data_IF_398331731598
#
_entry.id   IF_398331731598
#
_cell.length_a   1.000
_cell.length_b   1.000
_cell.length_c   1.000
_cell.angle_alpha   90.00
_cell.angle_beta   90.00
_cell.angle_gamma   90.00
#
_symmetry.space_group_name_H-M   'P 1'
#
loop_
_entity.id
_entity.type
_entity.pdbx_description
1 polymer ?
#
# COMPACT_ATOMS: atom_id res chain seq x y z
N UNK A 1 23.21 19.88 -8.04
CA UNK A 1 24.67 19.73 -9.03
C UNK A 1 25.60 19.89 -7.64
N UNK A 2 25.99 20.85 -6.96
CA UNK A 2 27.02 20.68 -6.14
C UNK A 2 27.17 19.14 -5.31
N UNK A 3 25.92 19.12 -4.76
CA UNK A 3 26.47 17.72 -4.20
C UNK A 3 27.25 16.73 -5.28
N UNK A 4 26.52 16.39 -6.36
CA UNK A 4 27.09 15.34 -6.84
C UNK A 4 29.32 16.04 -7.34
N UNK A 5 28.97 17.14 -7.27
CA UNK A 5 30.31 17.05 -7.57
C UNK A 5 31.11 16.85 -5.82
N UNK A 6 30.82 17.27 -5.43
CA UNK A 6 31.30 17.31 -3.99
C UNK A 6 31.48 15.25 -3.77
N UNK A 7 30.56 14.61 -4.09
CA UNK A 7 30.47 13.23 -4.24
C UNK A 7 32.42 12.62 -4.92
N UNK A 8 32.23 13.20 -6.51
CA UNK A 8 33.04 13.26 -7.13
C UNK A 8 34.52 13.96 -6.80
N UNK A 9 34.44 14.93 -6.17
CA UNK A 9 35.79 15.38 -5.14
C UNK A 9 36.35 14.25 -4.26
N UNK A 10 35.15 13.52 -3.43
CA UNK A 10 35.55 12.77 -2.32
C UNK A 10 36.11 11.59 -2.82
N UNK A 11 36.24 10.99 -4.00
CA UNK A 11 36.01 10.03 -4.50
C UNK A 11 38.08 10.60 -4.95
N UNK A 12 37.94 11.48 -5.92
CA UNK A 12 39.31 11.83 -6.64
C UNK A 12 40.24 12.22 -5.79
N UNK A 13 40.25 12.62 -4.19
CA UNK A 13 40.91 12.54 -2.51
C UNK A 13 40.79 11.31 -2.43
N UNK A 14 40.81 10.19 -2.43
CA UNK A 14 40.72 8.75 -2.21
C UNK A 14 40.24 9.07 -1.13
N UNK A 15 38.79 9.38 -0.87
CA UNK A 15 38.40 9.58 0.42
C UNK A 15 37.27 8.17 0.22
N UNK A 16 36.66 7.06 1.31
CA UNK A 16 36.03 5.89 0.72
C UNK A 16 34.41 6.31 1.18
N UNK A 17 33.44 6.43 0.42
CA UNK A 17 32.16 6.62 0.68
C UNK A 17 32.03 5.77 2.13
N UNK A 18 30.76 5.67 2.60
CA UNK A 18 29.94 5.23 3.67
C UNK A 18 28.62 4.79 3.50
N UNK A 19 28.10 3.86 3.53
CA UNK A 19 26.40 3.76 3.33
C UNK A 19 25.51 5.14 3.96
N UNK A 20 26.35 5.69 4.67
CA UNK A 20 25.52 7.28 5.18
C UNK A 20 25.49 8.12 4.05
N UNK A 21 26.98 8.20 3.55
CA UNK A 21 27.40 8.92 2.17
C UNK A 21 26.11 8.78 1.29
N UNK A 22 26.16 7.35 0.89
CA UNK A 22 25.24 6.76 -0.37
C UNK A 22 23.92 7.38 -0.06
N UNK A 23 23.41 7.16 1.12
CA UNK A 23 21.70 7.52 1.54
C UNK A 23 21.66 9.11 1.73
N UNK A 24 22.60 9.83 2.18
CA UNK A 24 22.50 11.29 1.65
C UNK A 24 22.48 11.26 0.07
N UNK A 25 23.14 11.14 -0.39
CA UNK A 25 22.96 10.91 -1.83
C UNK A 25 21.58 10.55 -3.34
N UNK A 26 21.06 9.24 -2.19
CA UNK A 26 19.92 8.46 -2.68
C UNK A 26 18.74 9.31 -2.24
N UNK A 27 18.56 10.25 -1.01
CA UNK A 27 17.63 10.80 -0.81
C UNK A 27 17.19 11.79 -1.88
N UNK A 28 18.57 12.75 -2.40
CA UNK A 28 18.32 13.75 -3.21
C UNK A 28 18.41 13.42 -4.93
N UNK A 29 18.29 12.08 -4.89
CA UNK A 29 18.38 11.77 -6.66
C UNK A 29 16.78 12.13 -6.89
N UNK A 30 16.44 12.66 -8.26
CA UNK A 30 15.25 12.66 -8.90
C UNK A 30 14.48 12.04 -9.92
N UNK A 31 15.59 11.48 -10.44
CA UNK A 31 15.19 9.83 -11.29
C UNK A 31 15.48 8.39 -11.19
N UNK A 32 14.83 7.81 -11.42
CA UNK A 32 15.02 6.37 -11.24
C UNK A 32 16.93 5.66 -11.74
N UNK A 33 16.93 6.46 -12.99
CA UNK A 33 18.17 6.23 -13.45
C UNK A 33 19.15 6.58 -12.68
N UNK A 34 19.43 8.19 -12.25
CA UNK A 34 20.23 8.43 -10.80
C UNK A 34 20.22 7.77 -9.95
N UNK A 35 19.05 7.22 -9.12
CA UNK A 35 18.80 6.22 -8.04
C UNK A 35 19.92 4.93 -8.30
N UNK A 36 19.48 4.40 -10.21
CA UNK A 36 20.49 3.06 -10.53
C UNK A 36 21.80 3.33 -10.32
N UNK A 37 22.22 4.36 -11.02
CA UNK A 37 23.49 5.00 -11.24
C UNK A 37 24.17 4.55 -10.07
N UNK A 38 23.49 5.54 -8.98
CA UNK A 38 24.35 5.19 -7.16
C UNK A 38 24.30 3.71 -6.39
N UNK A 39 23.21 2.85 -6.93
CA UNK A 39 23.74 1.34 -6.34
C UNK A 39 24.04 0.62 -6.72
N UNK A 40 24.59 0.86 -8.15
CA UNK A 40 25.92 0.63 -9.14
C UNK A 40 26.94 0.92 -8.79
N UNK A 41 27.48 1.87 -8.21
CA UNK A 41 28.69 2.61 -7.51
C UNK A 41 28.70 2.32 -5.98
N UNK A 42 27.66 2.14 -5.77
CA UNK A 42 27.90 0.97 -3.85
C UNK A 42 28.45 -0.40 -4.19
N UNK A 43 28.20 -0.91 -5.31
CA UNK A 43 28.12 -2.42 -5.63
C UNK A 43 29.72 -2.31 -5.83
N UNK A 44 30.10 -1.53 -6.99
CA UNK A 44 31.40 -0.86 -7.50
C UNK A 44 32.45 -0.92 -6.16
N UNK A 45 32.11 -0.07 -5.49
CA UNK A 45 33.00 0.07 -4.17
C UNK A 45 32.54 -0.53 -3.53
N UNK A 46 32.17 -1.90 -2.96
CA UNK A 46 32.22 -2.91 -2.19
C UNK A 46 30.90 -2.56 -1.18
N UNK A 47 30.15 -1.58 -1.20
CA UNK A 47 29.51 -0.70 -0.41
C UNK A 47 27.93 -1.77 -0.69
N UNK A 48 27.25 -2.80 0.24
CA UNK A 48 26.03 -3.55 0.15
C UNK A 48 25.44 -3.26 0.50
N UNK A 49 24.10 -2.79 -0.06
CA UNK A 49 22.77 -2.62 0.84
C UNK A 49 22.61 -3.95 2.03
N UNK A 50 21.89 -2.34 2.93
CA UNK A 50 21.43 -2.95 3.90
C UNK A 50 19.87 -2.76 3.78
N UNK A 51 19.02 -3.20 4.97
CA UNK A 51 17.79 -3.23 5.53
C UNK A 51 17.15 -1.21 5.13
N UNK A 52 18.24 -1.03 5.53
CA UNK A 52 17.70 0.63 5.86
C UNK A 52 17.75 1.61 4.63
N UNK A 53 18.62 0.78 3.38
CA UNK A 53 18.62 1.50 1.98
C UNK A 53 17.64 0.70 1.17
N UNK A 54 17.09 -0.03 1.92
CA UNK A 54 15.90 -1.08 1.03
C UNK A 54 14.59 -0.01 1.38
N UNK A 55 14.53 0.15 2.69
CA UNK A 55 13.49 0.90 3.17
C UNK A 55 13.44 2.09 2.62
N UNK A 56 14.53 2.68 2.81
CA UNK A 56 14.50 3.87 2.15
C UNK A 56 14.31 3.83 0.55
N UNK A 57 14.87 3.41 -0.39
CA UNK A 57 14.72 3.26 -1.74
C UNK A 57 13.14 2.62 -2.08
N UNK A 58 12.44 1.35 -1.89
CA UNK A 58 10.85 1.19 -1.42
C UNK A 58 10.06 2.74 -1.03
N UNK A 59 10.19 3.14 -0.30
CA UNK A 59 9.55 4.59 0.35
C UNK A 59 9.53 5.46 -0.84
N UNK A 60 10.94 5.59 -1.42
CA UNK A 60 11.12 6.88 -2.67
C UNK A 60 10.28 6.18 -3.80
N UNK A 61 10.50 5.29 -3.76
CA UNK A 61 9.81 4.67 -5.59
C UNK A 61 7.90 4.40 -5.06
N UNK A 62 8.06 4.50 -3.92
CA UNK A 62 6.28 4.51 -3.53
C UNK A 62 5.71 5.44 -3.70
N UNK A 63 6.58 6.80 -3.84
CA UNK A 63 6.32 8.46 -3.62
C UNK A 63 6.60 8.59 -5.51
N UNK A 64 7.08 8.12 -6.13
CA UNK A 64 7.65 8.33 -7.40
C UNK A 64 6.29 7.09 -8.46
N UNK A 65 5.47 6.79 -7.39
CA UNK A 65 4.61 5.43 -8.21
C UNK A 65 5.02 4.91 -8.93
N UNK A 66 6.25 4.19 -8.74
CA UNK A 66 7.08 2.55 -9.46
C UNK A 66 6.44 1.46 -8.42
N UNK A 67 5.81 0.87 -8.87
CA UNK A 67 5.89 -0.12 -7.79
C UNK A 67 6.42 -1.27 -8.27
N UNK A 68 6.56 -1.35 -9.83
CA UNK A 68 7.69 -2.63 -10.29
C UNK A 68 8.53 -3.13 -9.99
N UNK A 69 9.28 -1.22 -9.21
CA UNK A 69 10.26 -0.84 -8.39
C UNK A 69 10.57 -1.74 -7.40
N UNK A 70 9.62 -1.29 -6.68
CA UNK A 70 9.02 -1.56 -5.15
C UNK A 70 8.55 -2.75 -4.91
N UNK A 71 8.13 -3.44 -5.93
CA UNK A 71 8.37 -5.01 -5.83
C UNK A 71 9.48 -6.24 -5.71
N UNK A 72 10.07 -5.42 -6.83
CA UNK A 72 11.14 -5.68 -7.05
C UNK A 72 12.23 -5.65 -6.07
N UNK A 73 12.45 -4.52 -5.07
CA UNK A 73 13.18 -4.26 -4.30
C UNK A 73 12.85 -4.98 -2.78
N UNK A 74 11.85 -5.02 -3.04
CA UNK A 74 10.73 -6.09 -2.09
C UNK A 74 11.28 -7.51 -1.90
N UNK A 75 11.16 -8.17 -3.06
CA UNK A 75 11.38 -9.25 -3.01
C UNK A 75 13.30 -9.61 -3.33
N UNK A 76 13.80 -9.22 -4.05
CA UNK A 76 15.35 -8.55 -3.38
C UNK A 76 16.01 -8.57 -1.57
N UNK A 77 14.81 -7.83 -1.24
CA UNK A 77 14.96 -7.37 -0.11
C UNK A 77 15.30 -9.25 1.19
N UNK A 78 13.68 -9.45 0.83
CA UNK A 78 13.38 -10.82 1.14
C UNK A 78 14.33 -11.95 0.79
N UNK A 79 14.50 -12.27 -0.77
CA UNK A 79 15.70 -13.44 -0.74
C UNK A 79 17.09 -13.17 -0.05
N UNK A 80 17.50 -11.85 -0.15
CA UNK A 80 18.75 -11.41 1.36
C UNK A 80 18.05 -11.37 2.42
N UNK A 81 17.25 -12.21 3.23
CA UNK A 81 16.51 -11.89 4.82
C UNK A 81 16.50 -11.16 5.39
N UNK A 82 16.36 -9.92 4.81
CA UNK A 82 16.32 -8.35 5.60
C UNK A 82 14.98 -7.98 5.81
N UNK A 83 14.08 -8.23 5.32
CA UNK A 83 12.26 -8.23 5.38
C UNK A 83 11.78 -8.58 6.72
N UNK A 84 12.67 -9.39 7.70
CA UNK A 84 11.59 -10.51 8.21
C UNK A 84 11.26 -9.00 10.01
N UNK A 85 11.00 -7.99 9.75
CA UNK A 85 10.47 -7.43 10.66
C UNK A 85 9.60 -6.47 10.51
N UNK A 86 8.35 -6.05 11.46
CA UNK A 86 7.33 -4.92 11.31
C UNK A 86 7.20 -4.20 10.50
N UNK A 87 8.71 -2.74 11.02
CA UNK A 87 8.98 -1.82 9.90
C UNK A 87 8.98 -2.06 8.28
N UNK A 88 9.80 -2.95 7.96
CA UNK A 88 9.48 -3.23 6.59
C UNK A 88 8.10 -3.72 6.07
N UNK A 89 6.75 -4.73 6.87
CA UNK A 89 5.97 -4.38 6.30
C UNK A 89 5.18 -3.52 6.33
N UNK A 90 5.07 -2.22 7.57
CA UNK A 90 4.51 -1.50 7.94
C UNK A 90 4.91 -0.55 6.57
N UNK A 91 5.74 -0.51 6.25
CA UNK A 91 6.50 0.52 5.28
C UNK A 91 5.82 0.26 3.79
N UNK A 92 5.87 -1.15 3.11
CA UNK A 92 5.56 -1.69 2.48
C UNK A 92 4.05 -1.12 2.12
N UNK A 93 2.88 -1.87 3.06
CA UNK A 93 1.68 -1.52 3.37
C UNK A 93 1.30 -0.21 3.06
N UNK A 94 1.87 0.85 4.04
CA UNK A 94 1.67 2.41 4.05
C UNK A 94 1.81 2.44 2.30
N UNK A 95 3.24 1.85 1.46
CA UNK A 95 3.50 2.43 0.45
C UNK A 95 1.84 2.45 -0.94
N UNK A 96 1.50 1.21 -0.66
CA UNK A 96 0.45 0.45 -1.19
C UNK A 96 -0.38 1.37 -1.20
N UNK A 97 -0.94 1.55 0.02
CA UNK A 97 -1.95 2.23 0.41
C UNK A 97 -1.93 3.64 -0.42
N UNK A 98 -0.78 4.49 -0.37
CA UNK A 98 -0.33 5.69 -1.10
C UNK A 98 -0.70 5.38 -2.30
N UNK A 99 -0.55 4.36 -3.13
CA UNK A 99 -0.81 3.98 -4.82
C UNK A 99 -1.88 3.83 -4.88
N UNK A 100 -2.95 3.13 -3.90
CA UNK A 100 -4.19 2.82 -4.25
C UNK A 100 -4.47 1.26 -4.61
N UNK A 101 -3.02 0.59 -4.30
CA UNK A 101 -3.37 -0.78 -4.42
C UNK A 101 -3.40 -2.11 -2.95
N UNK A 102 -5.47 -1.84 -2.48
CA UNK A 102 -5.55 -2.15 -1.01
C UNK A 102 -5.48 -3.37 -0.78
N UNK A 103 -5.57 -4.04 -2.01
CA UNK A 103 -5.91 -5.48 -2.41
C UNK A 103 -4.11 -5.79 -1.89
N UNK A 104 -3.22 -5.69 -2.14
CA UNK A 104 -2.05 -5.77 -2.09
C UNK A 104 -1.74 -5.99 -1.20
N UNK A 105 -1.70 -4.86 0.03
CA UNK A 105 -1.85 -3.60 1.12
C UNK A 105 -2.14 -4.72 2.02
N UNK A 106 -3.64 -5.62 1.57
CA UNK A 106 -3.81 -6.53 2.57
C UNK A 106 -3.32 -7.59 2.64
N UNK A 107 -3.05 -8.22 1.29
CA UNK A 107 -2.21 -9.75 1.45
C UNK A 107 -0.89 -9.42 2.39
N UNK A 108 0.08 -8.12 1.95
CA UNK A 108 1.11 -8.13 3.06
C UNK A 108 0.84 -7.97 4.65
N UNK A 109 -0.25 -7.03 4.76
CA UNK A 109 -0.46 -7.34 5.67
C UNK A 109 -1.34 -8.60 6.70
N UNK A 110 -1.98 -9.64 6.15
CA UNK A 110 -1.83 -10.78 6.44
C UNK A 110 -0.88 -12.07 6.68
N UNK A 111 -0.05 -11.53 5.37
CA UNK A 111 1.56 -12.51 5.68
C UNK A 111 2.38 -11.84 7.10
N UNK A 112 2.70 -10.61 7.20
CA UNK A 112 2.43 -9.78 8.36
C UNK A 112 2.29 -10.55 9.80
N UNK A 113 0.65 -10.82 10.08
CA UNK A 113 0.06 -11.39 10.93
C UNK A 113 0.57 -12.94 10.73
N UNK A 114 0.69 -13.58 9.93
CA UNK A 114 0.92 -15.38 9.85
C UNK A 114 2.65 -15.12 10.15
N UNK A 115 3.29 -14.29 10.11
CA UNK A 115 4.63 -14.40 10.67
C UNK A 115 4.82 -13.68 12.22
N UNK A 116 3.25 -13.85 12.84
CA UNK A 116 3.34 -13.39 14.16
C UNK A 116 4.01 -11.60 14.48
N UNK A 117 3.77 -11.15 13.67
CA UNK A 117 4.35 -9.62 13.47
C UNK A 117 3.04 -9.03 13.85
N UNK A 118 3.11 -7.75 14.90
CA UNK A 118 2.30 -6.88 14.99
C UNK A 118 2.05 -5.80 14.69
N UNK A 119 0.98 -5.21 13.54
CA UNK A 119 1.06 -3.62 12.85
C UNK A 119 0.74 -2.70 13.94
N UNK A 120 1.94 -1.75 13.53
CA UNK A 120 0.92 -0.44 14.18
C UNK A 120 -0.28 -0.10 13.98
N UNK A 121 -0.66 1.08 15.00
CA UNK A 121 -1.98 1.09 15.19
C UNK A 121 -2.54 1.73 13.59
N UNK A 122 -1.52 2.72 13.38
CA UNK A 122 -1.97 3.26 12.16
C UNK A 122 -2.28 2.56 10.65
N UNK A 123 -1.45 1.32 10.92
CA UNK A 123 -1.62 0.69 9.32
C UNK A 123 -3.35 -0.50 9.85
N UNK A 124 -2.81 -0.51 11.14
CA UNK A 124 -4.11 -1.80 11.50
C UNK A 124 -5.64 -0.92 10.96
N UNK A 125 -5.70 0.66 11.28
CA UNK A 125 -6.88 1.41 11.17
C UNK A 125 -6.75 1.73 9.87
N UNK A 126 -6.00 2.03 8.62
CA UNK A 126 -6.32 1.88 7.84
C UNK A 126 -6.78 0.72 6.99
N UNK A 127 -6.47 -0.58 7.36
CA UNK A 127 -6.56 -2.07 6.78
C UNK A 127 -8.01 -1.88 7.25
N UNK A 128 -8.84 -1.63 7.90
CA UNK A 128 -10.09 -2.22 8.85
C UNK A 128 -10.93 -0.85 8.25
N UNK A 129 -10.54 0.24 8.02
CA UNK A 129 -10.96 1.20 7.14
C UNK A 129 -11.21 0.97 5.72
N UNK A 130 -10.70 0.33 4.95
CA UNK A 130 -10.65 -0.13 3.56
C UNK A 130 -11.66 -1.49 4.08
N UNK A 131 -11.14 -2.37 4.44
CA UNK A 131 -12.24 -3.44 4.51
C UNK A 131 -13.92 -3.18 5.16
N UNK A 132 -13.94 -2.15 5.72
CA UNK A 132 -15.45 -1.71 5.53
C UNK A 132 -16.10 -1.25 4.93
N UNK A 133 -15.20 -0.30 4.00
CA UNK A 133 -16.05 0.49 2.76
C UNK A 133 -16.04 -0.79 1.75
N UNK A 134 -15.23 -1.76 1.46
CA UNK A 134 -15.28 -2.69 0.74
C UNK A 134 -16.30 -3.56 1.01
N UNK A 135 -16.95 -3.89 2.24
CA UNK A 135 -18.30 -4.53 2.55
C UNK A 135 -19.01 -3.50 2.17
N UNK A 136 -19.44 -2.31 2.22
CA UNK A 136 -20.56 -1.63 2.25
C UNK A 136 -20.66 -1.49 0.23
N UNK A 137 -19.42 -1.63 -0.52
CA UNK A 137 -19.59 -1.97 -1.86
C UNK A 137 -20.20 -2.72 -2.69
N UNK A 138 -19.57 -3.76 -2.02
CA UNK A 138 -20.37 -5.39 -2.16
C UNK A 138 -21.59 -5.23 -1.57
N UNK A 139 -22.28 -4.62 -1.00
CA UNK A 139 -23.50 -4.76 -0.42
C UNK A 139 -24.62 -3.76 -1.30
N UNK A 140 -25.17 -3.90 -2.83
CA UNK A 140 -25.76 -3.09 -3.11
C UNK A 140 -27.39 -3.12 -2.63
N UNK A 141 -28.09 -1.78 -2.00
CA UNK A 141 -29.21 -1.85 -1.49
C UNK A 141 -30.22 -3.04 -2.12
N UNK A 142 -30.23 -3.96 -0.89
CA UNK A 142 -31.76 -4.80 -1.37
C UNK A 142 -33.09 -3.94 -0.87
N UNK A 143 -33.35 -2.71 -0.94
CA UNK A 143 -35.09 -1.57 -1.16
C UNK A 143 -34.90 -1.39 -2.40
N UNK A 144 -36.38 -2.01 -2.63
CA UNK A 144 -37.61 -2.11 -2.17
C UNK A 144 -38.51 -2.51 -3.46
N UNK A 145 -38.92 -4.30 -3.14
CA UNK A 145 -40.16 -4.57 -3.59
C UNK A 145 -40.89 -5.86 -3.44
N UNK A 146 -40.86 -5.33 -1.95
CA UNK A 146 -41.93 -6.23 -0.94
C UNK A 146 -42.88 -5.72 -0.05
N UNK A 147 -43.71 -4.37 -0.59
CA UNK A 147 -44.86 -3.78 -0.04
C UNK A 147 -45.72 -3.22 -1.29
N UNK A 148 -46.35 -4.24 -2.15
CA UNK A 148 -48.09 -4.20 -2.27
C UNK A 148 -48.45 -5.14 -1.81
N UNK A 149 -48.66 -4.86 -0.83
CA UNK A 149 -49.89 -4.81 -0.13
C UNK A 149 -50.87 -5.95 -0.29
N UNK A 150 -50.60 -6.41 0.93
CA UNK A 150 -51.64 -7.63 1.46
C UNK A 150 -53.35 -6.90 1.07
N UNK A 151 -53.96 -8.07 0.56
CA UNK A 151 -55.89 -7.78 0.99
C UNK A 151 -55.91 -8.51 2.81
N UNK A 152 -56.32 -8.54 3.24
CA UNK A 152 -57.92 -8.65 2.60
C UNK A 152 -58.69 -7.62 3.45
N UNK A 153 -60.43 -7.99 3.67
CA UNK A 153 -61.86 -8.61 3.70
C UNK A 153 -62.46 -8.24 3.50
N UNK A 154 -63.35 -9.38 2.76
CA UNK A 154 -64.79 -9.01 2.82
C UNK A 154 -65.79 -8.75 3.94
N UNK A 155 -67.21 -7.65 3.85
CA UNK A 155 -68.34 -7.69 4.89
C UNK A 155 -69.17 -7.51 4.20
N UNK A 156 -70.51 -8.75 4.08
CA UNK A 156 -71.67 -8.54 3.34
C UNK A 156 -72.64 -7.89 4.36
N UNK A 157 -73.79 -7.92 3.47
CA UNK A 157 -75.04 -7.30 4.31
C UNK A 157 -75.49 -5.96 4.07
N UNK A 158 -76.63 -5.46 3.69
CA UNK A 158 -78.17 -6.31 3.12
C UNK A 158 -78.95 -4.80 3.06
N UNK A 159 -79.59 -5.28 2.02
CA UNK A 159 -81.32 -4.29 2.00
C UNK A 159 -82.13 -4.02 0.61
N UNK A 160 -82.83 -5.09 0.39
CA UNK A 160 -83.86 -4.73 -0.62
C UNK A 160 -84.71 -4.12 -0.39
N UNK A 161 -85.19 -3.00 -1.61
CA UNK A 161 -86.23 -2.84 -1.72
C UNK A 161 -86.91 -2.70 -3.94
N UNK A 162 -87.95 -3.05 -3.78
CA UNK A 162 -88.18 -3.38 -5.73
C UNK A 162 -88.88 -2.08 -6.36
N UNK A 163 -88.88 -1.78 -8.11
CA UNK A 163 -90.40 -2.10 -8.00
C UNK A 163 -90.17 -1.33 -9.46
N UNK A 164 -90.51 -1.28 -10.86
CA UNK A 164 -91.60 -1.77 -11.74
C UNK A 164 -90.84 -0.20 -12.29
N UNK A 165 -90.78 -0.97 -13.90
CA UNK A 165 -91.74 -0.36 -15.00
C UNK A 165 -90.74 -1.58 -16.69
#
# INVERSE_FOLDING_TARGET
>A
DEARSLFGEMLSQGLRPTIRTFHAFLKIQRTEEEVFRLLDKMKELDCHLNKDTYLLLIRKFCRWRQLDNVFKLWNEMAENGLNDDEASYVTLIHGLFLNGHLEEAHKIYSEMKEKSLVPDAKTNELIQTWLSNKQMAESPMTTENSLLNTGPVSSKEGGSISKIL
#
